data_IF_357094857345
#
_entry.id   IF_357094857345
#
_cell.length_a   1.000
_cell.length_b   1.000
_cell.length_c   1.000
_cell.angle_alpha   90.00
_cell.angle_beta   90.00
_cell.angle_gamma   90.00
#
_symmetry.space_group_name_H-M   'P 1'
#
loop_
_entity.id
_entity.type
_entity.pdbx_description
1 polymer ?
#
# COMPACT_ATOMS: atom_id res chain seq x y z
N UNK A 1 8.19 -61.76 18.22
CA UNK A 1 7.28 -60.62 17.38
C UNK A 1 6.96 -59.51 17.90
N UNK A 2 8.33 -58.90 17.89
CA UNK A 2 8.45 -57.30 18.86
C UNK A 2 7.71 -56.59 17.86
N UNK A 3 6.64 -55.93 18.25
CA UNK A 3 5.91 -54.72 17.22
C UNK A 3 7.27 -53.19 17.90
N UNK A 4 7.77 -52.51 17.10
CA UNK A 4 8.50 -51.47 17.31
C UNK A 4 7.57 -50.48 17.31
N UNK A 5 7.45 -49.95 18.46
CA UNK A 5 6.75 -48.62 18.44
C UNK A 5 6.69 -47.48 17.68
N UNK A 6 6.09 -46.73 16.72
CA UNK A 6 6.94 -45.53 15.94
C UNK A 6 7.15 -44.79 16.92
N UNK A 7 8.49 -44.43 16.89
CA UNK A 7 9.66 -43.03 17.65
C UNK A 7 8.57 -41.68 17.24
N UNK A 8 7.51 -41.32 18.27
CA UNK A 8 7.51 -40.15 18.15
C UNK A 8 8.60 -39.00 18.07
N UNK A 9 8.69 -37.90 17.38
CA UNK A 9 9.78 -37.21 17.46
C UNK A 9 9.90 -36.46 18.42
N UNK A 10 10.76 -36.06 19.61
CA UNK A 10 11.25 -35.77 20.50
C UNK A 10 10.76 -33.89 20.96
N UNK A 11 10.01 -33.73 21.60
CA UNK A 11 9.72 -32.01 21.64
C UNK A 11 10.66 -31.10 21.59
N UNK A 12 11.80 -31.59 21.80
CA UNK A 12 13.07 -30.60 21.71
C UNK A 12 13.18 -30.53 19.98
N UNK A 13 13.01 -31.65 19.38
CA UNK A 13 13.61 -31.84 17.92
C UNK A 13 12.38 -30.77 17.26
N UNK A 14 11.20 -31.07 17.49
CA UNK A 14 10.65 -29.87 16.76
C UNK A 14 10.07 -28.44 17.30
N UNK A 15 10.93 -27.94 18.05
CA UNK A 15 11.54 -26.46 18.60
C UNK A 15 12.81 -26.24 17.67
N UNK A 16 13.23 -26.97 18.03
CA UNK A 16 14.95 -27.01 16.97
C UNK A 16 14.45 -26.58 15.41
N UNK A 17 13.40 -27.46 14.75
CA UNK A 17 13.14 -27.50 13.99
C UNK A 17 12.58 -26.01 13.38
N UNK A 18 11.69 -26.04 14.07
CA UNK A 18 10.93 -24.25 14.14
C UNK A 18 11.60 -23.00 14.20
N UNK A 19 12.98 -23.14 14.97
CA UNK A 19 13.78 -22.44 14.95
C UNK A 19 14.53 -21.70 14.15
N UNK A 20 15.18 -23.12 13.53
CA UNK A 20 16.47 -23.31 12.03
C UNK A 20 15.10 -22.67 10.54
N UNK A 21 13.69 -23.22 10.78
CA UNK A 21 13.02 -22.62 9.91
C UNK A 21 12.78 -21.02 9.49
N UNK A 22 12.80 -20.57 10.77
CA UNK A 22 12.34 -19.34 11.07
C UNK A 22 13.74 -18.32 10.62
N UNK A 23 14.91 -18.94 11.57
CA UNK A 23 16.14 -18.16 10.91
C UNK A 23 16.22 -18.11 9.43
N UNK A 24 16.10 -19.67 9.13
CA UNK A 24 16.75 -19.72 7.37
C UNK A 24 15.21 -18.66 6.95
N UNK A 25 14.26 -18.78 7.03
CA UNK A 25 13.21 -17.48 6.38
C UNK A 25 13.53 -16.12 6.32
N UNK A 26 14.49 -16.06 7.49
CA UNK A 26 14.99 -14.25 7.87
C UNK A 26 16.08 -14.16 6.89
N UNK A 27 16.86 -15.31 6.64
CA UNK A 27 18.08 -15.01 5.94
C UNK A 27 17.73 -15.05 4.18
N UNK A 28 16.85 -15.56 3.97
CA UNK A 28 16.39 -15.42 2.33
C UNK A 28 15.59 -14.61 2.64
N UNK A 29 14.99 -13.55 3.13
CA UNK A 29 14.28 -12.48 3.15
C UNK A 29 15.24 -11.75 2.83
N UNK A 30 16.65 -11.58 4.00
CA UNK A 30 16.89 -10.54 4.06
C UNK A 30 18.14 -10.65 2.67
N UNK A 31 18.33 -11.67 2.07
CA UNK A 31 19.04 -12.00 0.68
C UNK A 31 18.71 -11.21 -0.20
N UNK A 32 16.94 -11.61 0.00
CA UNK A 32 15.90 -11.00 -1.63
C UNK A 32 16.23 -9.73 -1.26
N UNK A 33 16.03 -8.96 0.06
CA UNK A 33 16.44 -7.58 0.29
C UNK A 33 17.80 -6.57 -0.79
N UNK A 34 18.70 -7.74 -0.34
CA UNK A 34 19.91 -7.23 -0.50
C UNK A 34 20.36 -7.23 -2.11
N UNK A 35 19.64 -8.57 -2.50
CA UNK A 35 19.68 -8.61 -3.98
C UNK A 35 19.07 -7.75 -4.65
N UNK A 36 17.82 -7.21 -4.33
CA UNK A 36 17.28 -5.75 -4.76
C UNK A 36 17.81 -4.96 -4.86
N UNK A 37 18.14 -3.86 -3.53
CA UNK A 37 19.37 -3.41 -3.92
C UNK A 37 20.48 -3.35 -4.74
N UNK A 38 21.24 -4.34 -4.85
CA UNK A 38 22.19 -4.36 -5.60
C UNK A 38 21.93 -4.65 -7.41
N UNK A 39 20.53 -5.08 -8.17
CA UNK A 39 19.98 -5.13 -8.98
C UNK A 39 19.57 -3.49 -9.35
N UNK A 40 18.89 -3.25 -8.19
CA UNK A 40 17.94 -1.89 -8.55
C UNK A 40 19.63 -0.56 -9.02
N UNK A 41 20.32 -0.84 -8.64
CA UNK A 41 21.86 0.00 -8.66
C UNK A 41 22.66 -0.46 -10.28
N UNK A 42 22.54 -1.83 -10.76
CA UNK A 42 22.74 -2.23 -11.92
C UNK A 42 22.18 -2.18 -13.15
N UNK A 43 22.51 -0.86 -13.75
CA UNK A 43 21.47 -0.74 -15.23
C UNK A 43 22.16 -1.38 -16.16
N UNK A 44 21.43 -1.77 -17.18
CA UNK A 44 20.14 -0.69 -17.37
C UNK A 44 18.99 -1.22 -16.64
N UNK A 45 17.97 -0.25 -16.16
CA UNK A 45 16.89 -0.68 -15.56
C UNK A 45 15.53 -0.55 -16.59
N UNK A 46 14.79 -1.54 -16.66
CA UNK A 46 13.29 -1.74 -17.78
C UNK A 46 12.52 -0.68 -17.34
N UNK A 47 12.97 0.38 -17.86
CA UNK A 47 12.20 1.84 -17.85
C UNK A 47 10.14 1.43 -18.37
N UNK A 48 10.54 0.92 -19.46
CA UNK A 48 9.14 0.12 -20.27
C UNK A 48 8.66 -0.61 -19.34
N UNK A 49 8.89 -1.21 -18.75
CA UNK A 49 7.83 -2.55 -17.94
C UNK A 49 7.52 -1.52 -16.62
N UNK A 50 8.67 -1.15 -16.27
CA UNK A 50 8.24 0.01 -14.82
C UNK A 50 7.24 0.90 -14.94
N UNK A 51 7.08 1.62 -15.91
CA UNK A 51 5.91 2.58 -16.72
C UNK A 51 4.70 1.51 -16.52
N UNK A 52 4.84 0.42 -17.56
CA UNK A 52 3.51 -0.57 -17.45
C UNK A 52 2.84 -1.22 -16.07
N UNK A 53 3.96 -2.03 -15.37
CA UNK A 53 3.20 -1.54 -14.10
C UNK A 53 3.04 -0.49 -13.19
N UNK A 54 3.29 0.41 -13.63
CA UNK A 54 2.72 1.81 -12.65
C UNK A 54 1.30 1.84 -12.88
N UNK A 55 1.39 2.02 -14.75
CA UNK A 55 -0.37 1.89 -15.62
C UNK A 55 -1.10 0.61 -14.37
N UNK A 56 -0.70 -0.65 -14.47
CA UNK A 56 -1.31 -1.35 -13.88
C UNK A 56 -1.93 -1.35 -11.99
N UNK A 57 -0.84 -0.63 -11.30
CA UNK A 57 -0.68 -0.09 -9.89
C UNK A 57 -1.38 0.78 -9.80
N UNK A 58 -1.06 1.94 -10.80
CA UNK A 58 -1.92 2.83 -10.57
C UNK A 58 -3.56 3.50 -10.89
N UNK A 59 -3.69 3.54 -12.45
CA UNK A 59 -4.71 3.43 -13.07
C UNK A 59 -5.83 2.67 -13.10
N UNK A 60 -5.61 1.17 -13.29
CA UNK A 60 -6.53 0.76 -12.64
C UNK A 60 -6.88 0.10 -10.93
N UNK A 61 -6.06 1.02 -10.27
CA UNK A 61 -6.77 1.07 -9.16
C UNK A 61 -7.98 2.30 -8.53
N UNK A 62 -7.68 3.28 -9.65
CA UNK A 62 -8.40 4.97 -9.42
C UNK A 62 -9.48 4.10 -9.23
N UNK A 63 -11.13 3.57 -9.63
CA UNK A 63 -11.63 3.65 -9.67
C UNK A 63 -12.03 2.76 -8.21
N UNK A 64 -11.41 1.83 -7.70
CA UNK A 64 -11.74 1.38 -5.90
C UNK A 64 -11.28 2.77 -5.11
N UNK A 65 -10.51 3.19 -5.44
CA UNK A 65 -9.95 4.19 -4.71
C UNK A 65 -10.83 5.67 -4.49
N UNK A 66 -11.36 6.18 -6.01
CA UNK A 66 -12.57 7.14 -5.83
C UNK A 66 -13.53 6.62 -5.22
N UNK A 67 -14.34 5.66 -5.27
CA UNK A 67 -15.36 4.89 -4.55
C UNK A 67 -15.20 4.82 -2.91
N UNK A 68 -14.04 4.21 -2.66
CA UNK A 68 -13.58 3.81 -1.13
C UNK A 68 -13.52 5.63 -0.75
N UNK A 69 -12.48 6.63 -0.94
CA UNK A 69 -12.49 7.70 -0.56
C UNK A 69 -13.48 8.79 -0.33
N UNK A 70 -14.13 8.63 -1.25
CA UNK A 70 -15.95 9.67 -1.31
C UNK A 70 -16.46 9.12 -0.20
N UNK A 71 -16.44 7.96 -0.25
CA UNK A 71 -17.28 7.27 1.10
C UNK A 71 -16.43 7.45 2.76
N UNK A 72 -15.73 6.94 2.63
CA UNK A 72 -14.76 7.66 3.85
C UNK A 72 -14.68 9.18 3.95
N UNK A 73 -14.95 9.84 3.01
CA UNK A 73 -15.14 11.23 3.59
C UNK A 73 -16.70 11.78 4.53
N UNK A 74 -17.05 10.92 3.76
CA UNK A 74 -18.76 10.62 4.29
C UNK A 74 -18.33 10.66 5.78
N UNK A 75 -18.41 9.80 5.84
CA UNK A 75 -18.70 8.45 6.77
C UNK A 75 -17.60 9.02 7.89
N UNK A 76 -16.84 9.33 7.54
CA UNK A 76 -15.88 9.97 8.96
C UNK A 76 -16.69 11.48 9.32
N UNK A 77 -17.18 12.34 8.42
CA UNK A 77 -17.44 13.59 8.71
C UNK A 77 -18.65 13.18 9.48
N UNK A 78 -19.12 12.04 9.30
CA UNK A 78 -20.89 11.91 9.87
C UNK A 78 -21.03 11.44 11.12
N UNK A 79 -19.66 10.91 11.52
CA UNK A 79 -18.88 10.31 12.93
C UNK A 79 -18.75 10.89 14.08
N UNK A 80 -17.82 12.63 12.94
CA UNK A 80 -17.22 13.64 13.82
C UNK A 80 -17.88 14.94 14.20
N UNK A 81 -18.81 14.99 13.20
CA UNK A 81 -19.68 16.13 13.12
C UNK A 81 -20.94 16.34 14.67
N UNK A 82 -21.11 15.05 15.45
CA UNK A 82 -22.16 15.24 16.57
C UNK A 82 -21.01 16.00 17.34
N UNK A 83 -20.16 15.31 17.73
CA UNK A 83 -18.75 15.64 18.62
C UNK A 83 -18.74 16.89 18.70
N UNK A 84 -18.21 17.83 17.15
CA UNK A 84 -18.36 18.96 17.26
C UNK A 84 -19.32 19.75 17.40
N UNK A 85 -20.42 19.59 16.52
CA UNK A 85 -21.79 20.03 17.34
C UNK A 85 -22.01 20.30 19.15
N UNK A 86 -21.64 19.36 19.69
CA UNK A 86 -21.85 19.28 21.22
C UNK A 86 -21.09 20.19 22.01
N UNK A 87 -19.79 20.53 21.34
CA UNK A 87 -18.70 21.15 22.05
C UNK A 87 -19.35 22.76 21.30
N UNK A 88 -20.24 22.94 20.39
CA UNK A 88 -19.93 24.45 19.97
C UNK A 88 -18.63 24.49 19.01
N UNK A 89 -18.40 23.57 18.07
CA UNK A 89 -16.63 23.96 17.24
C UNK A 89 -16.84 23.43 16.31
N UNK A 90 -18.64 23.73 15.24
CA UNK A 90 -18.89 23.42 14.32
C UNK A 90 -17.98 23.55 13.23
N UNK A 91 -16.69 25.09 13.16
CA UNK A 91 -16.61 25.73 11.73
C UNK A 91 -15.23 24.73 12.34
N UNK A 92 -14.38 24.13 12.85
CA UNK A 92 -13.52 23.25 12.93
C UNK A 92 -13.67 21.69 12.47
N UNK A 93 -14.56 21.37 11.75
CA UNK A 93 -15.19 20.13 11.32
C UNK A 93 -14.10 20.09 10.06
N UNK A 94 -14.16 21.12 8.99
CA UNK A 94 -13.14 20.87 7.58
C UNK A 94 -11.95 20.74 8.15
N UNK A 95 -11.20 21.76 9.20
CA UNK A 95 -9.87 20.94 9.89
C UNK A 95 -9.47 20.27 10.30
N UNK A 96 -10.33 19.51 11.06
CA UNK A 96 -10.39 18.19 11.88
C UNK A 96 -10.21 16.85 10.99
N UNK A 97 -11.19 16.96 9.82
CA UNK A 97 -11.31 15.92 9.16
C UNK A 97 -10.01 16.40 8.48
N UNK A 98 -9.60 17.50 7.61
CA UNK A 98 -8.30 17.02 6.50
C UNK A 98 -6.84 16.68 7.53
N UNK A 99 -6.92 16.83 8.63
CA UNK A 99 -5.86 16.25 9.55
C UNK A 99 -5.73 14.96 9.97
N UNK A 100 -6.86 14.35 10.29
CA UNK A 100 -6.68 13.19 10.19
C UNK A 100 -6.79 12.30 9.23
N UNK A 101 -7.45 12.90 7.96
CA UNK A 101 -7.32 11.93 6.62
C UNK A 101 -5.97 12.03 5.98
N UNK A 102 -5.19 13.35 6.18
CA UNK A 102 -4.15 13.50 5.49
C UNK A 102 -2.77 12.64 6.27
N UNK A 103 -2.70 13.02 8.17
CA UNK A 103 -1.82 12.34 8.45
C UNK A 103 -1.78 10.58 8.41
N UNK A 104 -3.52 10.35 8.57
CA UNK A 104 -3.33 8.74 9.09
C UNK A 104 -4.38 8.41 7.90
N UNK A 105 -5.46 8.29 7.56
CA UNK A 105 -6.52 7.55 6.89
C UNK A 105 -6.31 7.38 5.55
N UNK A 106 -5.70 8.69 5.10
CA UNK A 106 -4.86 8.22 3.23
C UNK A 106 -3.69 7.54 3.47
N UNK A 107 -2.86 7.29 3.53
CA UNK A 107 -1.49 6.49 3.40
C UNK A 107 -2.01 5.05 3.78
N UNK A 108 -2.84 4.97 5.22
CA UNK A 108 -3.19 3.70 5.68
C UNK A 108 -4.31 2.54 4.47
N UNK A 109 -5.06 3.37 4.68
CA UNK A 109 -6.66 3.28 3.92
C UNK A 109 -5.81 2.66 2.03
N UNK A 110 -5.23 3.79 1.35
CA UNK A 110 -4.83 3.35 0.14
C UNK A 110 -4.24 2.38 -0.09
N UNK A 111 -2.97 2.33 1.36
CA UNK A 111 -1.89 1.07 1.38
C UNK A 111 -2.71 -0.34 1.49
N UNK A 112 -3.88 -0.17 2.17
CA UNK A 112 -3.98 -1.26 2.30
C UNK A 112 -5.42 -2.48 1.12
N UNK A 113 -5.67 -0.85 0.23
CA UNK A 113 -6.45 -1.63 -0.49
C UNK A 113 -5.88 -1.70 -1.67
N UNK A 114 -4.47 -1.24 -1.92
CA UNK A 114 -3.38 -1.53 -2.61
C UNK A 114 -2.87 -2.81 -2.30
N UNK A 115 -2.54 -2.95 -1.26
CA UNK A 115 -1.92 -4.66 -0.80
C UNK A 115 -3.35 -5.81 -1.31
N UNK A 116 -4.40 -5.55 -0.80
CA UNK A 116 -5.11 -6.36 -1.67
C UNK A 116 -5.09 -6.75 -2.76
N UNK A 117 -5.53 -5.45 -3.53
CA UNK A 117 -5.63 -5.53 -5.27
C UNK A 117 -4.27 -5.77 -5.82
N UNK A 118 -3.44 -5.52 -5.56
CA UNK A 118 -2.15 -5.40 -6.28
C UNK A 118 -1.35 -6.45 -5.58
N UNK A 119 -1.17 -6.64 -5.08
CA UNK A 119 -0.33 -8.06 -4.08
C UNK A 119 -1.27 -9.14 -4.38
N UNK A 120 -2.34 -9.39 -4.78
CA UNK A 120 -3.34 -11.17 -5.24
C UNK A 120 -2.86 -10.70 -6.81
N UNK A 121 -2.89 -9.46 -7.78
CA UNK A 121 -2.23 -9.44 -9.00
C UNK A 121 -1.11 -9.67 -9.03
N UNK A 122 -0.25 -9.38 -8.59
CA UNK A 122 1.28 -9.96 -8.58
C UNK A 122 1.32 -11.06 -8.23
N UNK A 123 0.87 -12.00 -7.24
CA UNK A 123 0.83 -13.28 -6.99
C UNK A 123 0.36 -14.06 -8.26
N UNK A 124 -0.70 -13.85 -8.94
CA UNK A 124 -1.72 -14.77 -9.43
C UNK A 124 -0.83 -14.75 -10.89
N UNK A 125 -0.15 -13.42 -11.37
CA UNK A 125 0.68 -13.36 -12.64
C UNK A 125 2.02 -14.12 -12.43
N UNK A 126 2.82 -14.27 -11.60
CA UNK A 126 3.98 -14.80 -11.24
C UNK A 126 3.90 -15.87 -10.81
N UNK A 127 2.64 -16.79 -10.42
CA UNK A 127 2.35 -17.79 -10.30
C UNK A 127 1.90 -18.12 -11.78
N UNK A 128 0.96 -17.79 -12.36
CA UNK A 128 0.73 -18.46 -14.22
C UNK A 128 2.29 -18.26 -14.58
N UNK A 129 3.28 -17.15 -14.84
CA UNK A 129 4.63 -17.43 -15.29
C UNK A 129 5.13 -18.51 -14.63
N UNK A 130 5.14 -18.63 -13.93
CA UNK A 130 6.22 -19.81 -13.01
C UNK A 130 5.51 -21.35 -13.58
N UNK A 131 4.07 -21.83 -13.52
CA UNK A 131 3.38 -22.96 -14.06
C UNK A 131 3.72 -22.84 -15.87
N UNK A 132 3.91 -21.64 -16.03
CA UNK A 132 4.19 -21.93 -17.60
C UNK A 132 5.55 -21.41 -18.57
N UNK A 133 6.23 -22.35 -17.15
CA UNK A 133 7.70 -22.20 -17.94
C UNK A 133 8.80 -20.65 -18.35
N UNK A 134 7.60 -19.11 -18.46
CA UNK A 134 8.09 -18.07 -18.93
C UNK A 134 9.12 -17.41 -17.90
N UNK A 135 9.46 -17.73 -16.83
CA UNK A 135 10.26 -17.36 -16.23
C UNK A 135 11.97 -17.81 -16.33
N UNK A 136 11.97 -19.14 -16.54
CA UNK A 136 13.18 -20.70 -17.26
C UNK A 136 13.57 -20.34 -18.64
N UNK A 137 12.15 -19.96 -19.41
CA UNK A 137 12.07 -19.18 -21.06
C UNK A 137 13.31 -17.73 -20.74
N UNK A 138 12.77 -16.70 -20.02
CA UNK A 138 13.63 -15.19 -20.02
C UNK A 138 15.36 -15.74 -19.76
N UNK A 139 15.69 -16.80 -18.90
CA UNK A 139 16.84 -17.17 -18.33
C UNK A 139 17.35 -17.44 -19.40
N UNK A 140 16.86 -18.23 -20.24
CA UNK A 140 17.60 -18.75 -21.58
C UNK A 140 17.56 -17.78 -22.80
N UNK A 141 16.67 -16.77 -22.58
CA UNK A 141 16.90 -15.03 -23.79
C UNK A 141 18.47 -14.67 -22.94
N UNK A 142 18.70 -14.68 -22.15
CA UNK A 142 19.66 -13.93 -21.60
C UNK A 142 19.61 -12.59 -20.81
N UNK A 143 17.72 -12.43 -20.16
CA UNK A 143 17.19 -11.28 -19.38
C UNK A 143 16.91 -12.05 -18.43
N UNK A 144 17.24 -11.11 -17.45
CA UNK A 144 17.33 -11.50 -15.66
C UNK A 144 16.01 -11.25 -15.36
N UNK A 145 15.51 -11.97 -14.98
CA UNK A 145 13.42 -12.47 -14.41
C UNK A 145 13.88 -11.35 -13.61
N UNK A 146 14.66 -11.77 -12.31
CA UNK A 146 14.55 -10.76 -11.16
C UNK A 146 14.55 -9.17 -11.60
N UNK A 147 15.36 -8.45 -11.94
CA UNK A 147 15.40 -7.52 -12.09
C UNK A 147 14.05 -7.34 -13.22
N UNK A 148 13.23 -7.84 -14.49
CA UNK A 148 12.32 -7.78 -14.95
C UNK A 148 10.89 -7.69 -14.40
N UNK A 149 11.12 -8.51 -13.33
CA UNK A 149 9.71 -8.85 -12.81
C UNK A 149 9.72 -8.00 -11.25
N UNK A 150 10.89 -8.49 -10.64
CA UNK A 150 10.95 -7.83 -9.12
C UNK A 150 11.00 -6.40 -8.95
N UNK A 151 11.98 -5.59 -9.56
CA UNK A 151 12.70 -4.43 -9.33
C UNK A 151 11.41 -3.58 -10.36
N UNK A 152 11.12 -3.81 -11.37
CA UNK A 152 9.84 -3.33 -11.68
C UNK A 152 9.00 -2.51 -11.27
N UNK A 153 8.08 -3.78 -10.24
CA UNK A 153 6.92 -3.66 -9.67
C UNK A 153 7.31 -3.11 -8.41
N UNK A 154 8.20 -3.32 -7.78
CA UNK A 154 9.01 -2.68 -6.52
C UNK A 154 8.84 -1.22 -6.80
N UNK A 155 9.51 -0.93 -7.90
CA UNK A 155 9.25 0.71 -8.19
C UNK A 155 8.46 1.14 -8.16
N UNK A 156 7.53 0.67 -9.39
CA UNK A 156 5.89 0.90 -9.65
C UNK A 156 5.29 1.09 -8.45
N UNK A 157 5.17 0.19 -7.48
CA UNK A 157 4.19 0.34 -6.06
C UNK A 157 4.76 1.28 -5.12
N UNK A 158 6.09 1.38 -5.34
CA UNK A 158 6.82 2.53 -4.28
C UNK A 158 6.52 4.31 -4.95
N UNK A 159 6.64 4.35 -6.03
CA UNK A 159 6.36 5.56 -6.65
C UNK A 159 4.57 5.69 -6.80
N UNK A 160 3.74 4.78 -7.21
CA UNK A 160 2.76 5.00 -7.25
C UNK A 160 1.31 4.44 -6.10
N UNK A 161 1.72 4.16 -5.05
CA UNK A 161 1.01 4.08 -3.43
C UNK A 161 1.10 5.47 -3.19
N UNK A 162 2.13 6.55 -3.33
CA UNK A 162 2.13 7.80 -2.85
C UNK A 162 1.14 8.86 -3.71
N UNK A 163 1.24 9.02 -4.78
CA UNK A 163 0.09 9.47 -5.62
C UNK A 163 -1.14 8.98 -5.33
N UNK A 164 -1.33 7.45 -4.95
CA UNK A 164 -2.65 7.27 -4.87
C UNK A 164 -3.47 7.76 -3.53
N UNK A 165 -2.62 7.86 -2.59
CA UNK A 165 -2.48 8.56 -1.23
C UNK A 165 -2.99 10.13 -1.25
N UNK A 166 -2.56 10.63 -2.40
CA UNK A 166 -2.69 11.67 -2.66
C UNK A 166 -4.12 12.17 -2.74
N UNK A 167 -4.56 11.66 -4.07
CA UNK A 167 -5.46 11.12 -4.83
C UNK A 167 -6.53 10.71 -4.19
N UNK A 168 -6.47 10.01 -3.07
CA UNK A 168 -7.72 9.47 -2.39
C UNK A 168 -7.88 10.59 -1.22
N UNK A 169 -6.66 11.43 -0.54
CA UNK A 169 -7.10 12.41 0.47
C UNK A 169 -7.87 13.58 -0.55
N UNK A 170 -7.73 13.78 -1.35
CA UNK A 170 -8.29 14.82 -2.52
C UNK A 170 -10.28 14.00 -2.42
N UNK A 171 -10.51 13.05 -2.45
CA UNK A 171 -11.53 12.54 -3.06
C UNK A 171 -12.23 12.42 -1.37
N UNK A 172 -11.51 12.25 -0.21
CA UNK A 172 -12.17 12.20 0.66
C UNK A 172 -12.71 13.79 1.49
N UNK A 173 -11.68 14.44 1.20
CA UNK A 173 -12.16 15.58 0.99
C UNK A 173 -13.20 16.40 0.44
N UNK A 174 -13.49 15.95 -0.49
CA UNK A 174 -14.43 15.89 -1.62
C UNK A 174 -15.89 15.59 -0.64
N UNK A 175 -15.66 13.99 -0.61
CA UNK A 175 -16.60 13.59 0.50
C UNK A 175 -17.15 14.06 1.61
N UNK A 176 -16.11 14.37 2.50
CA UNK A 176 -16.65 15.18 3.39
C UNK A 176 -17.24 17.18 3.06
N UNK A 177 -16.74 17.71 1.99
CA UNK A 177 -17.51 18.77 1.60
C UNK A 177 -19.10 18.78 1.11
N UNK A 178 -19.06 17.59 0.69
CA UNK A 178 -20.67 17.08 0.59
C UNK A 178 -21.33 17.02 1.72
N UNK A 179 -20.94 16.32 2.27
CA UNK A 179 -21.57 15.89 3.72
C UNK A 179 -21.77 17.49 4.99
N UNK A 180 -20.88 17.98 4.87
CA UNK A 180 -21.23 19.16 5.65
C UNK A 180 -21.80 20.06 4.91
N UNK A 181 -22.14 20.98 3.37
CA UNK A 181 -22.85 21.41 2.57
C UNK A 181 -24.02 20.73 2.82
N UNK A 182 -24.13 19.33 2.65
CA UNK A 182 -25.72 19.51 3.01
C UNK A 182 -26.76 19.53 4.70
N UNK A 183 -25.44 19.59 5.55
CA UNK A 183 -25.63 19.54 6.83
C UNK A 183 -25.98 21.37 7.11
N UNK A 184 -24.68 21.94 6.95
CA UNK A 184 -24.68 23.23 7.83
C UNK A 184 -24.44 24.39 6.45
N UNK A 185 -25.05 23.78 4.88
CA UNK A 185 -24.93 25.00 4.15
C UNK A 185 -23.90 25.46 3.65
N UNK A 186 -22.76 25.22 4.15
CA UNK A 186 -21.25 25.68 4.06
C UNK A 186 -20.76 25.82 2.67
N UNK A 187 -20.51 27.23 2.26
CA UNK A 187 -19.81 27.54 1.17
C UNK A 187 -18.76 27.02 0.67
N UNK A 188 -18.10 26.25 -0.60
CA UNK A 188 -17.14 25.76 -0.89
C UNK A 188 -15.69 26.22 -0.44
N UNK A 189 -15.92 27.73 -0.76
CA UNK A 189 -14.66 28.87 -0.40
C UNK A 189 -14.51 28.65 0.88
N UNK A 190 -15.38 28.56 1.70
CA UNK A 190 -15.10 28.78 3.25
C UNK A 190 -14.63 27.29 4.05
N UNK A 191 -15.28 25.88 3.40
CA UNK A 191 -14.91 24.91 3.39
C UNK A 191 -13.19 24.73 3.13
N UNK A 192 -12.95 24.48 1.72
CA UNK A 192 -11.57 24.70 1.29
C UNK A 192 -10.33 25.32 2.56
N UNK A 193 -11.01 26.40 2.68
CA UNK A 193 -10.09 27.21 3.31
C UNK A 193 -9.36 26.93 4.98
N UNK A 194 -10.93 25.99 5.51
CA UNK A 194 -10.75 25.32 6.79
C UNK A 194 -10.13 24.70 6.84
N UNK A 195 -10.17 23.14 6.04
CA UNK A 195 -9.56 22.41 5.28
C UNK A 195 -8.10 22.68 5.51
N UNK A 196 -7.56 23.56 4.72
CA UNK A 196 -6.14 23.67 4.77
C UNK A 196 -5.15 24.26 5.47
N UNK A 197 -6.54 25.48 6.29
CA UNK A 197 -5.88 26.29 7.22
C UNK A 197 -4.94 26.04 8.45
N UNK A 198 -4.95 24.10 8.97
CA UNK A 198 -4.22 23.80 9.70
C UNK A 198 -3.61 22.31 9.34
N UNK A 199 -3.35 22.23 8.09
CA UNK A 199 -2.16 21.53 7.66
C UNK A 199 -1.35 21.93 7.87
N UNK A 200 -0.33 21.36 8.38
CA UNK A 200 1.35 21.87 8.33
C UNK A 200 2.19 21.16 6.60
N UNK A 201 2.83 21.20 5.88
CA UNK A 201 3.94 21.11 5.07
C UNK A 201 4.68 19.92 5.49
N UNK A 202 4.72 19.65 6.65
CA UNK A 202 5.90 18.30 7.40
C UNK A 202 4.42 17.40 6.91
N UNK A 203 3.08 17.50 7.22
CA UNK A 203 2.09 16.48 7.55
C UNK A 203 1.79 15.79 6.33
N UNK A 204 1.79 16.62 4.94
CA UNK A 204 2.22 16.26 3.56
C UNK A 204 3.40 15.11 3.84
N UNK A 205 4.64 15.86 3.78
CA UNK A 205 5.76 15.11 4.15
C UNK A 205 6.33 13.85 4.50
N UNK A 206 5.11 13.74 5.83
CA UNK A 206 5.33 12.49 7.09
C UNK A 206 4.46 11.78 6.33
N UNK A 207 3.25 12.27 5.52
CA UNK A 207 2.12 11.21 4.90
C UNK A 207 2.64 10.38 3.74
N UNK A 208 3.53 11.18 2.97
CA UNK A 208 4.25 10.95 1.58
C UNK A 208 5.04 10.00 1.61
N UNK A 209 5.84 10.06 2.78
CA UNK A 209 6.91 9.12 3.42
C UNK A 209 6.43 8.04 4.27
N UNK A 210 4.89 7.86 4.63
CA UNK A 210 4.81 6.78 4.94
C UNK A 210 4.33 5.74 3.47
N UNK A 211 3.93 6.81 2.65
CA UNK A 211 3.05 5.88 1.52
C UNK A 211 3.80 5.33 1.02
N UNK A 212 5.25 6.09 1.11
CA UNK A 212 6.48 5.73 -0.17
C UNK A 212 7.19 4.22 0.61
N UNK A 213 7.19 4.29 1.88
CA UNK A 213 7.47 2.87 2.81
C UNK A 213 6.49 1.61 2.63
N UNK A 214 5.16 2.24 2.91
CA UNK A 214 4.06 0.85 2.58
C UNK A 214 4.05 0.53 0.84
N UNK A 215 4.30 1.42 0.12
CA UNK A 215 4.14 0.99 -1.53
C UNK A 215 5.35 0.30 -1.31
N UNK A 216 6.63 0.65 -0.95
CA UNK A 216 7.82 -0.25 -1.04
C UNK A 216 7.79 -1.55 -0.42
N UNK A 217 7.04 -1.93 1.04
CA UNK A 217 7.25 -2.73 1.67
C UNK A 217 5.90 -4.02 1.11
N UNK A 218 5.40 -3.43 0.48
CA UNK A 218 3.88 -3.82 -0.58
C UNK A 218 4.75 -4.67 -1.68
N UNK A 219 5.87 -4.14 -2.43
CA UNK A 219 5.97 -4.30 -3.83
C UNK A 219 7.57 -5.34 -3.43
N UNK A 220 7.96 -5.30 -2.25
CA UNK A 220 8.65 -6.88 -1.75
C UNK A 220 7.97 -7.79 -1.32
N UNK A 221 6.85 -7.37 -0.73
CA UNK A 221 6.18 -9.02 -0.08
C UNK A 221 5.00 -9.71 -1.38
N UNK A 222 4.88 -8.45 -2.33
CA UNK A 222 4.01 -9.15 -3.48
C UNK A 222 4.45 -10.28 -4.47
N UNK A 223 6.01 -9.89 -4.49
CA UNK A 223 7.23 -11.03 -5.30
C UNK A 223 7.70 -11.57 -4.44
#
# INVERSE_FOLDING_TARGET
>A
MNQEEPNKPKRSYLISKGIDVFFTSVYDVSLFVIRFFKELFSLPVEVRETIRQCYIVGVKSLPLISVTGLITGVVFTLQFRPVMVEFGAEGLIPATVAVAVIRALAPLVTSLICSGKVGSSFGAELGAMRVTDQIDAMEVSAVNPYKFLVVSRVLATTFMVPVLTIYFGLLCGLGSYFQVHLADQTSFSMFIQGFFDKIDFIDYGSAIFRALVFGFTLGMVGC
#
